data_IF_116140202296
#
_entry.id   IF_116140202296
#
_cell.length_a   1.000
_cell.length_b   1.000
_cell.length_c   1.000
_cell.angle_alpha   90.00
_cell.angle_beta   90.00
_cell.angle_gamma   90.00
#
_symmetry.space_group_name_H-M   'P 1'
#
loop_
_entity.id
_entity.type
_entity.pdbx_description
1 polymer ?
#
# COMPACT_ATOMS: atom_id res chain seq x y z
N UNK A 1 8.32 -11.20 13.31
CA UNK A 1 9.63 -10.36 13.88
C UNK A 1 9.29 -9.68 14.98
N UNK A 2 8.45 -8.95 14.48
CA UNK A 2 7.79 -7.59 15.74
C UNK A 2 6.65 -8.64 16.33
N UNK A 3 6.32 -9.28 16.46
CA UNK A 3 5.52 -10.11 17.21
C UNK A 3 6.28 -11.28 17.64
N UNK A 4 7.53 -11.59 17.84
CA UNK A 4 8.36 -12.46 18.50
C UNK A 4 9.09 -11.59 19.65
N UNK A 5 8.74 -10.33 19.99
CA UNK A 5 9.39 -9.65 20.66
C UNK A 5 10.78 -9.28 20.28
N UNK A 6 11.22 -8.86 19.36
CA UNK A 6 11.72 -7.87 19.24
C UNK A 6 11.65 -6.61 18.91
N UNK A 7 12.90 -6.00 19.66
CA UNK A 7 12.57 -4.55 20.49
C UNK A 7 12.54 -3.36 19.07
N UNK A 8 13.62 -3.69 18.40
CA UNK A 8 13.78 -2.58 17.22
C UNK A 8 13.71 -3.41 16.02
N UNK A 9 13.13 -2.87 14.73
CA UNK A 9 13.14 -3.53 13.81
C UNK A 9 13.32 -2.66 12.54
N UNK A 10 14.30 -2.46 11.66
CA UNK A 10 14.71 -1.30 10.81
C UNK A 10 14.83 -1.71 9.17
N UNK A 11 14.02 -1.19 8.78
CA UNK A 11 14.04 -1.36 7.08
C UNK A 11 14.83 -0.21 6.68
N UNK A 12 15.63 -0.45 6.09
CA UNK A 12 16.98 0.14 4.72
C UNK A 12 17.14 -0.37 3.94
N UNK A 13 17.45 0.83 3.09
CA UNK A 13 17.30 0.65 1.48
C UNK A 13 19.35 -0.28 1.41
N UNK A 14 18.97 -1.59 0.77
CA UNK A 14 20.09 -2.40 0.48
C UNK A 14 21.03 -1.23 -0.40
N UNK A 15 20.94 -0.38 -1.10
CA UNK A 15 21.75 0.46 -1.53
C UNK A 15 22.82 1.42 -0.75
N UNK A 16 22.05 1.48 0.98
CA UNK A 16 22.64 2.12 1.67
C UNK A 16 23.97 1.16 2.14
N UNK A 17 23.48 0.20 3.06
CA UNK A 17 24.07 -0.90 3.21
C UNK A 17 25.42 -0.87 2.24
N UNK A 18 25.02 -0.94 0.73
CA UNK A 18 26.15 -2.05 -0.28
C UNK A 18 27.44 -0.47 -0.43
N UNK A 19 26.63 0.94 -0.70
CA UNK A 19 27.73 1.97 -0.23
C UNK A 19 28.74 2.35 0.95
N UNK A 20 28.32 1.78 1.87
CA UNK A 20 28.87 1.69 2.90
C UNK A 20 29.49 0.52 2.95
N UNK A 21 29.66 -0.19 2.65
CA UNK A 21 30.79 -1.07 2.27
C UNK A 21 32.11 -0.74 1.22
N UNK A 22 31.13 -0.38 0.09
CA UNK A 22 31.83 0.32 -0.48
C UNK A 22 32.97 1.10 -0.62
N UNK A 23 32.73 2.24 0.72
CA UNK A 23 33.60 3.29 1.50
C UNK A 23 34.54 2.50 2.30
N UNK A 24 34.18 1.45 2.85
CA UNK A 24 35.29 0.64 3.95
C UNK A 24 36.77 -0.90 2.68
N UNK A 25 36.78 -0.11 1.40
CA UNK A 25 37.40 -0.92 0.58
C UNK A 25 37.64 -2.38 0.87
N UNK A 26 35.93 -3.34 1.05
CA UNK A 26 35.89 -4.31 0.93
C UNK A 26 36.58 -4.73 -0.34
N UNK A 27 37.19 -6.38 -0.04
CA UNK A 27 37.78 -7.30 -1.72
C UNK A 27 36.88 -7.81 -1.47
N UNK A 28 36.15 -8.82 -0.26
CA UNK A 28 35.97 -10.08 -0.04
C UNK A 28 34.54 -10.21 0.23
N UNK A 29 33.71 -10.35 -0.54
CA UNK A 29 32.04 -11.24 0.03
C UNK A 29 31.87 -12.25 0.58
N UNK A 30 31.26 -12.29 1.81
CA UNK A 30 31.08 -13.84 2.24
C UNK A 30 29.98 -13.44 3.50
N UNK A 31 28.79 -14.27 3.66
CA UNK A 31 28.08 -13.92 4.56
C UNK A 31 28.30 -13.69 5.75
N UNK A 32 29.21 -13.86 6.59
CA UNK A 32 29.95 -13.41 7.80
C UNK A 32 30.23 -11.73 7.67
N UNK A 33 31.19 -11.87 6.62
CA UNK A 33 31.39 -10.34 6.72
C UNK A 33 30.41 -9.53 6.29
N UNK A 34 29.21 -10.06 5.50
CA UNK A 34 28.05 -8.79 5.25
C UNK A 34 27.15 -8.68 6.48
N UNK A 35 26.98 -9.83 7.40
CA UNK A 35 26.25 -9.55 8.61
C UNK A 35 27.34 -9.00 9.43
N UNK A 36 28.39 -8.24 9.60
CA UNK A 36 29.53 -7.56 10.24
C UNK A 36 29.21 -6.30 9.66
N UNK A 37 29.12 -5.90 8.45
CA UNK A 37 28.99 -4.92 7.77
C UNK A 37 27.61 -4.29 8.28
N UNK A 38 26.46 -5.13 8.07
CA UNK A 38 25.20 -4.61 8.46
C UNK A 38 25.05 -4.10 9.51
N UNK A 39 25.67 -4.69 10.70
CA UNK A 39 25.84 -4.42 12.38
C UNK A 39 26.68 -3.28 12.25
N UNK A 40 27.48 -3.15 11.73
CA UNK A 40 28.13 -1.75 11.95
C UNK A 40 27.67 -0.81 11.12
N UNK A 41 26.94 -1.02 10.22
CA UNK A 41 26.01 -0.24 9.31
C UNK A 41 24.79 0.71 10.53
N UNK A 42 24.22 -0.59 11.06
CA UNK A 42 23.33 0.07 11.83
C UNK A 42 23.75 0.62 13.17
N UNK A 43 24.61 0.55 14.05
CA UNK A 43 25.65 1.40 14.54
C UNK A 43 25.92 2.36 14.43
N UNK A 44 26.50 2.44 13.11
CA UNK A 44 26.69 3.95 12.69
C UNK A 44 26.06 5.21 12.75
N UNK A 45 25.14 4.67 12.18
CA UNK A 45 23.89 5.43 11.49
C UNK A 45 22.71 5.37 12.03
N UNK A 46 22.55 4.94 13.55
CA UNK A 46 21.59 4.59 14.08
C UNK A 46 20.52 5.88 14.59
N UNK A 47 21.28 7.01 14.58
CA UNK A 47 20.71 8.20 14.82
C UNK A 47 19.66 8.38 13.63
N UNK A 48 20.20 8.10 12.66
CA UNK A 48 19.72 8.28 11.26
C UNK A 48 18.24 7.26 10.60
N UNK A 49 18.45 6.11 11.62
CA UNK A 49 17.50 5.05 11.21
C UNK A 49 16.01 5.67 12.32
N UNK A 50 14.70 5.50 11.56
CA UNK A 50 13.73 5.33 12.16
C UNK A 50 13.26 3.71 12.35
N UNK A 51 12.97 3.21 13.56
CA UNK A 51 12.31 1.83 13.58
C UNK A 51 11.29 1.80 12.77
N UNK A 52 11.10 0.77 12.13
CA UNK A 52 9.86 0.48 11.63
C UNK A 52 8.82 -0.46 12.43
N UNK A 53 7.65 0.25 12.07
CA UNK A 53 6.42 0.04 13.21
C UNK A 53 5.71 -0.62 11.48
N UNK A 54 4.30 -1.79 12.47
CA UNK A 54 3.72 -2.03 11.70
C UNK A 54 2.77 -1.00 11.18
N UNK A 55 1.78 -1.61 10.27
CA UNK A 55 0.53 -0.40 9.74
C UNK A 55 -0.52 -0.64 11.09
N UNK A 56 -1.17 0.46 11.30
CA UNK A 56 -2.40 0.22 11.92
C UNK A 56 -3.23 -0.70 11.44
N UNK A 57 -4.10 -1.35 12.96
CA UNK A 57 -5.55 -2.13 11.98
C UNK A 57 -6.24 -1.06 11.00
N UNK A 58 -6.47 -0.08 11.12
CA UNK A 58 -7.31 1.03 10.48
C UNK A 58 -6.34 1.08 8.65
N UNK A 59 -5.16 1.25 9.06
CA UNK A 59 -4.54 0.84 7.37
C UNK A 59 -4.48 -0.45 6.80
N UNK A 60 -4.55 -1.37 7.42
CA UNK A 60 -4.43 -2.55 6.91
C UNK A 60 -6.48 -2.83 6.25
N UNK A 61 -7.39 -2.81 7.19
CA UNK A 61 -8.64 -1.96 7.03
C UNK A 61 -8.93 -1.57 5.98
N UNK A 62 -8.12 -0.66 5.37
CA UNK A 62 -8.09 0.41 4.26
C UNK A 62 -7.63 -0.32 3.20
N UNK A 63 -6.72 -0.64 3.06
CA UNK A 63 -5.98 -1.00 2.11
C UNK A 63 -6.84 -2.73 1.56
N UNK A 64 -6.94 -3.46 2.63
CA UNK A 64 -8.20 -4.83 2.24
C UNK A 64 -9.38 -4.36 1.40
N UNK A 65 -9.84 -3.43 2.33
CA UNK A 65 -10.92 -2.83 1.01
C UNK A 65 -11.16 -1.56 -0.17
N UNK A 66 -9.79 -0.82 -0.46
CA UNK A 66 -9.55 -0.40 -1.44
C UNK A 66 -8.87 -1.36 -2.47
N UNK A 67 -8.01 -2.55 -2.23
CA UNK A 67 -7.57 -3.57 -3.07
C UNK A 67 -8.79 -4.16 -3.61
N UNK A 68 -10.06 -4.32 -2.54
CA UNK A 68 -11.11 -4.79 -2.84
C UNK A 68 -12.27 -4.29 -4.05
N UNK A 69 -11.89 -3.08 -3.89
CA UNK A 69 -12.52 -2.07 -4.79
C UNK A 69 -11.98 -2.14 -6.16
N UNK A 70 -10.82 -2.45 -6.23
CA UNK A 70 -10.08 -2.90 -7.51
C UNK A 70 -10.92 -3.80 -8.11
N UNK A 71 -10.89 -4.98 -7.37
CA UNK A 71 -11.01 -6.40 -7.37
C UNK A 71 -12.56 -6.35 -8.10
N UNK A 72 -13.43 -5.54 -7.88
CA UNK A 72 -14.69 -5.60 -8.35
C UNK A 72 -14.85 -4.66 -9.42
N UNK A 73 -13.82 -3.51 -9.73
CA UNK A 73 -13.77 -2.78 -10.76
C UNK A 73 -13.27 -3.65 -12.19
N UNK A 74 -12.32 -4.42 -11.54
CA UNK A 74 -11.90 -5.62 -12.60
C UNK A 74 -12.88 -6.59 -13.25
N UNK A 75 -13.89 -6.73 -12.04
CA UNK A 75 -14.99 -8.07 -12.37
C UNK A 75 -15.89 -7.23 -13.39
N UNK A 76 -16.23 -6.20 -12.82
CA UNK A 76 -17.29 -5.39 -13.52
C UNK A 76 -16.71 -4.96 -15.25
N UNK A 77 -15.67 -4.88 -15.29
CA UNK A 77 -15.23 -4.87 -17.14
C UNK A 77 -15.10 -5.92 -17.52
N UNK A 78 -14.89 -7.22 -17.03
CA UNK A 78 -14.88 -8.43 -17.48
C UNK A 78 -16.36 -8.83 -17.50
N UNK A 79 -17.66 -8.57 -17.11
CA UNK A 79 -18.97 -8.53 -17.01
C UNK A 79 -19.60 -8.19 -18.79
N UNK A 80 -18.88 -6.44 -18.16
CA UNK A 80 -19.26 -5.43 -19.90
C UNK A 80 -19.11 -6.37 -21.21
N UNK A 81 -17.53 -6.55 -21.00
CA UNK A 81 -17.07 -7.06 -22.42
C UNK A 81 -17.78 -8.73 -22.66
N UNK A 82 -17.93 -9.33 -21.57
CA UNK A 82 -19.35 -10.19 -22.02
C UNK A 82 -20.56 -9.75 -22.22
N UNK A 83 -21.12 -8.88 -21.42
CA UNK A 83 -22.12 -8.38 -22.30
C UNK A 83 -22.61 -7.80 -23.58
N UNK A 84 -21.26 -7.32 -23.71
CA UNK A 84 -21.21 -6.92 -25.40
C UNK A 84 -21.01 -8.02 -26.23
N UNK A 85 -20.35 -8.94 -26.18
CA UNK A 85 -20.28 -10.10 -26.92
C UNK A 85 -21.46 -11.04 -26.60
N UNK A 86 -22.87 -10.85 -25.75
CA UNK A 86 -23.66 -12.03 -25.66
C UNK A 86 -25.10 -11.45 -26.69
N UNK A 87 -25.44 -12.78 -27.33
CA UNK A 87 -26.64 -12.18 -28.27
C UNK A 87 -27.89 -12.97 -27.62
N UNK A 88 -27.97 -13.60 -26.83
CA UNK A 88 -29.25 -13.99 -26.25
C UNK A 88 -29.79 -13.02 -24.86
N UNK A 89 -30.92 -12.75 -25.39
CA UNK A 89 -31.72 -12.01 -24.35
C UNK A 89 -31.70 -12.33 -23.41
N UNK A 90 -32.20 -13.76 -22.80
CA UNK A 90 -31.67 -13.69 -21.42
C UNK A 90 -29.94 -13.77 -20.43
N UNK A 91 -29.68 -13.87 -21.61
CA UNK A 91 -27.79 -13.70 -21.20
C UNK A 91 -27.90 -12.29 -20.46
N UNK A 92 -27.99 -11.37 -21.51
CA UNK A 92 -28.10 -10.22 -21.42
C UNK A 92 -28.77 -9.53 -20.37
N UNK A 93 -29.70 -9.74 -20.35
CA UNK A 93 -30.75 -9.51 -18.90
C UNK A 93 -30.13 -9.70 -17.42
N UNK A 94 -29.53 -11.39 -17.64
CA UNK A 94 -28.57 -11.81 -16.37
C UNK A 94 -27.40 -10.45 -15.68
N UNK A 95 -26.72 -10.62 -17.25
CA UNK A 95 -25.19 -9.91 -17.42
C UNK A 95 -25.61 -8.58 -16.47
N UNK A 96 -26.48 -7.66 -17.43
CA UNK A 96 -27.17 -6.16 -16.99
C UNK A 96 -27.42 -6.13 -15.12
N UNK A 97 -28.02 -7.35 -14.64
CA UNK A 97 -28.79 -7.48 -13.40
C UNK A 97 -27.07 -7.31 -12.59
N UNK A 98 -25.95 -8.43 -12.92
CA UNK A 98 -24.92 -8.86 -12.72
C UNK A 98 -24.05 -7.23 -11.91
N UNK A 99 -23.77 -6.84 -13.45
CA UNK A 99 -23.03 -5.18 -13.38
C UNK A 99 -24.10 -4.71 -12.09
N UNK A 100 -25.39 -4.43 -12.42
CA UNK A 100 -26.01 -3.73 -11.49
C UNK A 100 -25.65 -3.88 -9.83
N UNK A 101 -25.61 -4.97 -10.03
CA UNK A 101 -25.69 -5.64 -8.67
C UNK A 101 -24.25 -5.31 -8.05
N UNK A 102 -22.97 -5.50 -8.65
CA UNK A 102 -22.01 -5.04 -8.60
C UNK A 102 -21.48 -3.77 -8.25
N UNK A 103 -21.87 -3.05 -9.20
CA UNK A 103 -21.85 -1.59 -8.96
C UNK A 103 -22.48 -0.95 -7.48
N UNK A 104 -23.10 -1.26 -7.18
CA UNK A 104 -24.40 -1.23 -6.00
C UNK A 104 -23.18 -1.24 -4.74
N UNK A 105 -22.62 -2.69 -5.04
CA UNK A 105 -21.63 -2.92 -4.17
C UNK A 105 -20.42 -2.15 -3.71
N UNK A 106 -19.77 -1.86 -5.17
CA UNK A 106 -19.09 -1.11 -5.65
C UNK A 106 -18.82 0.37 -4.54
N UNK A 107 -20.13 0.56 -4.57
CA UNK A 107 -20.61 2.22 -3.95
C UNK A 107 -20.44 1.73 -2.38
N UNK A 108 -21.51 0.68 -1.80
CA UNK A 108 -21.01 0.54 -0.55
C UNK A 108 -19.98 0.39 0.29
N UNK A 109 -19.13 -0.18 -0.52
CA UNK A 109 -17.54 -0.29 -0.43
C UNK A 109 -16.61 1.00 0.21
N UNK A 110 -17.04 2.05 -0.94
CA UNK A 110 -16.24 3.19 -1.17
C UNK A 110 -16.75 4.51 0.30
N UNK A 111 -18.40 4.26 0.32
CA UNK A 111 -19.06 4.72 1.66
C UNK A 111 -18.35 4.47 2.87
N UNK A 112 -17.78 2.77 2.89
CA UNK A 112 -17.11 2.36 4.22
C UNK A 112 -15.82 2.72 4.19
N UNK A 113 -15.17 3.09 2.89
CA UNK A 113 -13.44 3.19 3.27
C UNK A 113 -13.96 5.11 3.26
N UNK A 114 -15.22 5.95 2.54
CA UNK A 114 -14.85 6.85 3.61
C UNK A 114 -15.38 7.29 4.73
N UNK A 115 -15.77 6.35 5.44
CA UNK A 115 -16.37 6.34 6.58
C UNK A 115 -14.72 6.27 7.76
N UNK A 116 -14.21 5.15 7.00
CA UNK A 116 -12.66 4.55 8.23
C UNK A 116 -11.85 6.01 8.11
N UNK A 117 -11.49 6.33 6.55
CA UNK A 117 -10.83 8.18 6.11
C UNK A 117 -11.28 8.80 7.42
N UNK A 118 -12.32 9.22 7.53
CA UNK A 118 -13.05 10.34 8.37
C UNK A 118 -13.27 10.16 10.09
N UNK A 119 -12.86 8.95 10.51
CA UNK A 119 -13.29 8.37 11.61
C UNK A 119 -11.55 8.28 12.22
N UNK A 120 -10.64 8.35 11.23
CA UNK A 120 -8.98 8.17 11.81
C UNK A 120 -8.60 9.73 11.58
N UNK A 121 -7.96 10.62 12.20
CA UNK A 121 -7.75 11.57 12.07
C UNK A 121 -6.24 11.81 11.23
N UNK A 122 -5.31 11.00 11.42
CA UNK A 122 -4.01 10.76 10.53
C UNK A 122 -4.64 10.62 9.03
N UNK A 123 -5.25 9.16 9.07
CA UNK A 123 -5.41 8.92 7.58
C UNK A 123 -6.25 10.09 6.73
N UNK A 124 -7.21 11.13 7.70
CA UNK A 124 -8.05 12.17 7.31
C UNK A 124 -7.01 13.08 6.78
N UNK A 125 -5.89 13.19 7.33
CA UNK A 125 -4.77 14.68 6.97
C UNK A 125 -4.22 14.00 6.03
N UNK A 126 -3.76 12.82 6.19
CA UNK A 126 -2.81 12.29 4.66
C UNK A 126 -3.79 12.20 3.37
N UNK A 127 -5.03 12.05 3.57
CA UNK A 127 -6.22 12.38 2.43
C UNK A 127 -5.63 13.75 1.81
N UNK A 128 -6.16 14.36 2.88
CA UNK A 128 -6.59 16.10 2.87
C UNK A 128 -5.18 16.36 1.91
N UNK A 129 -4.01 16.42 2.35
CA UNK A 129 -2.73 16.81 1.69
C UNK A 129 -1.94 15.88 0.71
N UNK A 130 -2.63 14.84 -0.17
CA UNK A 130 -2.57 14.11 -0.98
C UNK A 130 -3.47 14.65 -2.14
N UNK A 131 -4.81 15.50 -1.80
CA UNK A 131 -5.42 15.54 -2.31
C UNK A 131 -5.76 17.15 -3.00
N UNK A 132 -4.38 17.76 -2.12
CA UNK A 132 -4.02 18.96 -2.62
C UNK A 132 -2.98 19.56 -3.68
N UNK A 133 -2.55 18.06 -4.65
CA UNK A 133 -1.78 18.10 -5.70
C UNK A 133 -2.85 18.36 -6.60
N UNK A 134 -2.63 19.09 -7.74
CA UNK A 134 -3.47 19.17 -8.51
C UNK A 134 -3.59 18.12 -9.37
N UNK A 135 -4.86 16.84 -9.65
CA UNK A 135 -4.90 16.02 -10.65
C UNK A 135 -5.31 14.69 -9.68
N UNK A 136 -5.07 14.87 -8.49
CA UNK A 136 -5.03 14.05 -7.72
C UNK A 136 -6.15 13.92 -7.28
N UNK A 137 -7.37 13.04 -7.52
CA UNK A 137 -8.46 12.80 -7.01
C UNK A 137 -8.70 11.99 -5.87
N UNK A 138 -10.07 11.44 -5.10
CA UNK A 138 -10.41 10.88 -4.18
C UNK A 138 -9.75 9.61 -4.34
N UNK A 139 -10.02 8.44 -5.41
CA UNK A 139 -10.04 7.30 -5.52
C UNK A 139 -8.35 7.04 -5.70
N UNK A 140 -7.44 8.15 -6.43
CA UNK A 140 -6.18 8.58 -6.07
C UNK A 140 -5.36 8.22 -5.26
N UNK A 141 -6.20 8.89 -3.98
CA UNK A 141 -5.82 9.73 -2.83
C UNK A 141 -5.80 8.02 -2.00
N UNK A 142 -7.10 7.34 -1.87
CA UNK A 142 -7.16 6.46 -1.31
C UNK A 142 -6.54 5.10 -1.56
N UNK A 143 -6.06 5.10 -2.80
CA UNK A 143 -4.78 4.06 -3.38
C UNK A 143 -3.38 4.18 -3.02
N UNK A 144 -3.37 5.41 -2.38
CA UNK A 144 -1.97 6.28 -2.20
C UNK A 144 -1.60 5.61 -0.73
N UNK A 145 -2.77 5.73 0.04
CA UNK A 145 -3.04 5.64 1.51
C UNK A 145 -3.05 4.16 1.59
N UNK A 146 -3.51 3.42 0.94
CA UNK A 146 -3.67 2.11 1.35
C UNK A 146 -2.27 1.12 0.59
N UNK A 147 -1.28 1.78 -0.17
CA UNK A 147 -0.12 1.08 -0.57
C UNK A 147 1.23 1.97 0.41
N UNK A 148 1.17 3.07 0.33
CA UNK A 148 2.03 3.83 1.25
C UNK A 148 1.28 4.48 2.20
N UNK A 149 1.19 3.48 3.13
CA UNK A 149 0.71 4.48 3.96
C UNK A 149 1.56 5.29 4.82
N UNK A 150 2.28 5.22 4.80
CA UNK A 150 3.84 6.61 6.01
C UNK A 150 4.53 6.81 4.16
N UNK A 151 4.05 7.86 4.17
CA UNK A 151 4.98 8.79 3.05
C UNK A 151 6.02 9.57 3.72
N UNK A 152 6.40 9.67 5.01
CA UNK A 152 7.02 9.98 5.99
C UNK A 152 8.42 9.39 5.80
N UNK A 153 8.46 8.33 5.49
CA UNK A 153 9.01 7.17 5.79
C UNK A 153 10.29 7.74 4.02
N UNK A 154 9.98 8.35 3.41
CA UNK A 154 10.39 8.83 2.20
C UNK A 154 11.08 10.33 2.08
N UNK A 155 12.08 10.02 3.03
CA UNK A 155 13.01 11.67 3.17
C UNK A 155 13.77 11.38 1.53
N UNK A 156 13.77 12.76 1.27
CA UNK A 156 15.03 13.42 -0.07
C UNK A 156 16.08 13.00 0.36
#
# INVERSE_FOLDING_TARGET
LHQHGLHALFLVNPRRIKAFGNQKLRRNKSDTADARLIARFLVAEQNDLTPWAPKTTENEQLTELVRYTESITREIAKLKTKCEAAIDPIVLKSLKRRIKSEQKELAAIRLRINAIIKSCDTIRKSDQLIRSIPGIGEISSHIMLAEIPDLTHFSN
#
